data_IF_319973392425
#
_entry.id   IF_319973392425
#
_cell.length_a   1.000
_cell.length_b   1.000
_cell.length_c   1.000
_cell.angle_alpha   90.00
_cell.angle_beta   90.00
_cell.angle_gamma   90.00
#
_symmetry.space_group_name_H-M   'P 1'
#
loop_
_entity.id
_entity.type
_entity.pdbx_description
1 polymer ?
#
# COMPACT_ATOMS: atom_id res chain seq x y z
N UNK A 1 26.71 13.68 -15.99
CA UNK A 1 26.30 13.25 -14.78
C UNK A 1 25.91 11.61 -14.11
N UNK A 2 26.70 10.88 -14.19
CA UNK A 2 26.63 9.51 -13.90
C UNK A 2 25.42 9.05 -13.14
N UNK A 3 24.49 8.10 -13.93
CA UNK A 3 23.30 7.96 -13.44
C UNK A 3 23.34 7.00 -12.14
N UNK A 4 22.90 6.58 -11.10
CA UNK A 4 22.55 5.61 -10.16
C UNK A 4 22.12 4.63 -10.40
N UNK A 5 22.61 3.55 -10.08
CA UNK A 5 22.17 2.12 -10.61
C UNK A 5 20.54 2.20 -10.11
N UNK A 6 20.39 2.72 -8.71
CA UNK A 6 18.84 3.53 -8.29
C UNK A 6 18.01 3.53 -9.23
N UNK A 7 18.39 4.64 -10.08
CA UNK A 7 17.59 5.34 -11.00
C UNK A 7 17.36 4.59 -11.94
N UNK A 8 18.00 3.55 -12.88
CA UNK A 8 17.71 2.35 -13.45
C UNK A 8 16.66 1.11 -12.90
N UNK A 9 16.38 1.15 -11.74
CA UNK A 9 15.01 0.26 -11.03
C UNK A 9 14.04 0.44 -11.63
N UNK A 10 13.53 -0.19 -12.34
CA UNK A 10 12.35 -0.24 -13.10
C UNK A 10 11.63 -1.22 -13.80
N UNK A 11 10.20 -1.32 -14.10
CA UNK A 11 9.56 -2.77 -14.27
C UNK A 11 10.46 -3.26 -15.27
N UNK A 12 11.01 -2.70 -16.50
CA UNK A 12 11.90 -2.94 -17.60
C UNK A 12 13.17 -3.69 -16.97
N UNK A 13 13.65 -3.74 -15.89
CA UNK A 13 14.65 -4.40 -15.39
C UNK A 13 14.56 -5.81 -14.52
N UNK A 14 13.35 -5.70 -14.10
CA UNK A 14 12.84 -6.89 -13.11
C UNK A 14 11.89 -7.86 -14.48
N UNK A 15 11.54 -7.30 -15.62
CA UNK A 15 10.98 -7.66 -16.75
C UNK A 15 12.70 -9.09 -17.62
N UNK A 16 13.87 -8.31 -17.55
CA UNK A 16 14.56 -8.73 -18.32
C UNK A 16 15.43 -10.03 -17.23
N UNK A 17 15.13 -9.51 -16.61
CA UNK A 17 15.76 -9.84 -14.59
C UNK A 17 15.35 -11.81 -15.20
N UNK A 18 13.61 -11.75 -14.61
CA UNK A 18 12.27 -12.58 -15.20
C UNK A 18 12.74 -13.33 -16.26
N UNK A 19 13.25 -12.81 -17.53
CA UNK A 19 13.79 -13.50 -18.63
C UNK A 19 14.95 -14.16 -18.83
N UNK A 20 16.25 -14.15 -17.91
CA UNK A 20 17.38 -14.88 -17.55
C UNK A 20 16.86 -15.90 -16.71
N UNK A 21 15.62 -16.37 -16.05
CA UNK A 21 15.59 -17.13 -15.19
C UNK A 21 14.99 -18.46 -15.60
N UNK A 22 15.20 -19.60 -15.78
CA UNK A 22 14.53 -21.15 -16.19
C UNK A 22 13.00 -20.68 -16.60
N UNK A 23 12.88 -21.20 -17.70
CA UNK A 23 11.40 -21.65 -18.01
C UNK A 23 10.51 -22.04 -17.36
N UNK A 24 11.28 -23.02 -16.37
CA UNK A 24 10.26 -23.62 -15.38
C UNK A 24 9.59 -22.34 -14.04
N UNK A 25 10.91 -21.12 -13.65
CA UNK A 25 10.61 -20.52 -12.32
C UNK A 25 9.34 -20.04 -12.54
N UNK A 26 8.77 -19.59 -11.62
CA UNK A 26 7.39 -18.46 -11.71
C UNK A 26 8.35 -17.43 -11.56
N UNK A 27 7.43 -16.62 -12.53
CA UNK A 27 7.90 -14.76 -12.77
C UNK A 27 7.49 -14.06 -11.49
N UNK A 28 8.55 -13.62 -11.06
CA UNK A 28 8.52 -12.53 -9.77
C UNK A 28 8.25 -11.20 -10.22
N UNK A 29 7.03 -11.12 -9.42
CA UNK A 29 6.61 -9.69 -9.67
C UNK A 29 7.04 -8.58 -8.28
N UNK A 30 7.78 -7.83 -8.46
CA UNK A 30 8.33 -6.89 -7.36
C UNK A 30 7.00 -6.15 -7.17
N UNK A 31 6.72 -5.74 -5.66
CA UNK A 31 5.96 -4.97 -5.13
C UNK A 31 6.23 -4.07 -4.18
N UNK A 32 6.79 -2.77 -4.38
CA UNK A 32 6.89 -1.52 -3.54
C UNK A 32 6.05 -1.28 -2.50
N UNK A 33 6.11 -1.29 -1.58
CA UNK A 33 5.58 -0.77 -0.04
C UNK A 33 5.88 0.39 0.51
N UNK A 34 5.27 1.15 1.28
CA UNK A 34 5.63 2.95 1.25
C UNK A 34 6.87 2.55 3.23
N UNK A 35 6.47 1.42 3.73
CA UNK A 35 7.14 1.48 5.37
C UNK A 35 6.78 -0.01 5.37
N UNK A 36 7.44 -0.19 6.63
CA UNK A 36 7.20 -2.21 7.15
C UNK A 36 6.04 -2.26 7.28
N UNK A 37 5.47 -1.55 8.30
CA UNK A 37 3.88 -1.72 8.44
C UNK A 37 3.53 -2.60 7.18
N UNK A 38 3.29 -1.91 6.28
CA UNK A 38 2.85 -2.08 4.89
C UNK A 38 3.19 -3.59 4.43
N UNK A 39 4.28 -4.17 4.73
CA UNK A 39 4.74 -5.77 4.23
C UNK A 39 3.63 -5.95 4.69
N UNK A 40 3.12 -6.34 5.94
CA UNK A 40 2.20 -7.70 6.15
C UNK A 40 1.17 -7.29 5.68
N UNK A 41 0.50 -6.05 5.96
CA UNK A 41 -0.93 -6.14 4.78
C UNK A 41 -1.01 -7.07 3.81
N UNK A 42 -0.01 -6.09 3.00
CA UNK A 42 0.13 -6.07 1.34
C UNK A 42 0.29 -7.47 0.96
N UNK A 43 1.63 -8.34 2.09
CA UNK A 43 1.60 -9.36 1.54
C UNK A 43 0.55 -10.38 1.63
N UNK A 44 -0.35 -10.38 2.74
CA UNK A 44 -1.43 -11.28 3.07
C UNK A 44 -2.22 -10.94 1.85
N UNK A 45 -2.47 -9.73 0.97
CA UNK A 45 -3.72 -9.49 0.23
C UNK A 45 -2.99 -10.25 -1.33
N UNK A 46 -1.62 -9.65 -1.29
CA UNK A 46 -1.27 -10.23 -2.97
C UNK A 46 -0.91 -11.53 -2.97
N UNK A 47 -0.43 -12.21 -1.66
CA UNK A 47 -0.21 -13.78 -1.28
C UNK A 47 -1.76 -14.46 -2.12
N UNK A 48 -2.77 -13.59 -1.94
CA UNK A 48 -3.85 -14.46 -2.54
C UNK A 48 -4.01 -14.79 -4.16
N UNK A 49 -3.41 -14.13 -4.24
CA UNK A 49 -3.20 -13.94 -6.05
C UNK A 49 -1.57 -15.13 -6.68
N UNK A 50 -1.27 -15.30 -5.76
CA UNK A 50 0.15 -16.20 -5.87
C UNK A 50 -0.48 -17.31 -6.43
N UNK A 51 0.52 -17.84 -7.70
CA UNK A 51 -0.06 -19.35 -8.54
C UNK A 51 1.67 -20.03 -8.76
N UNK A 52 1.34 -21.05 -9.78
CA UNK A 52 2.52 -21.39 -10.31
C UNK A 52 3.23 -20.78 -10.85
N UNK A 53 2.54 -19.90 -11.60
CA UNK A 53 3.14 -18.97 -12.65
C UNK A 53 3.64 -17.65 -12.21
N UNK A 54 3.30 -17.11 -11.02
CA UNK A 54 3.66 -16.30 -10.93
C UNK A 54 3.99 -15.98 -9.04
N UNK A 55 4.42 -15.18 -8.47
CA UNK A 55 4.61 -14.42 -6.78
C UNK A 55 5.14 -13.26 -6.73
N UNK A 56 4.63 -12.57 -5.87
CA UNK A 56 4.94 -11.50 -5.39
C UNK A 56 6.78 -11.26 -4.40
N UNK A 57 7.48 -10.61 -4.40
CA UNK A 57 8.55 -10.21 -3.62
C UNK A 57 7.91 -8.61 -3.40
N UNK A 58 7.94 -9.08 -2.02
CA UNK A 58 8.00 -7.23 -1.23
C UNK A 58 8.64 -6.88 -0.88
N UNK A 59 8.86 -5.61 -1.85
CA UNK A 59 10.34 -4.34 -0.93
C UNK A 59 10.09 -3.09 -0.72
N UNK A 60 10.76 -2.65 0.33
CA UNK A 60 10.65 -1.11 0.65
C UNK A 60 11.39 -0.45 -0.36
N UNK A 61 10.85 0.87 -0.69
CA UNK A 61 12.34 2.07 -1.41
C UNK A 61 13.27 1.84 -0.57
N UNK A 62 14.51 2.00 -1.24
CA UNK A 62 16.16 1.63 -0.35
C UNK A 62 15.85 2.87 0.06
N UNK A 63 16.92 2.48 1.45
CA UNK A 63 16.96 3.81 2.82
C UNK A 63 17.95 4.57 2.61
N UNK A 64 17.70 5.27 1.72
CA UNK A 64 19.22 6.66 1.67
C UNK A 64 18.15 7.43 3.60
N UNK A 65 19.28 7.33 4.24
CA UNK A 65 19.87 7.75 5.78
C UNK A 65 19.16 9.41 5.78
N UNK A 66 18.11 10.58 4.70
CA UNK A 66 17.97 11.80 5.04
C UNK A 66 16.27 11.43 4.64
N UNK A 67 15.65 11.43 5.39
CA UNK A 67 14.13 10.73 5.11
C UNK A 67 12.93 11.76 5.17
N UNK A 68 12.82 12.97 5.27
CA UNK A 68 11.76 13.45 5.44
C UNK A 68 11.58 14.24 4.40
N UNK A 69 12.50 14.47 3.29
CA UNK A 69 11.89 15.26 1.71
C UNK A 69 12.16 14.43 1.03
N UNK A 70 13.08 13.39 1.42
CA UNK A 70 13.60 12.14 0.43
C UNK A 70 12.58 10.90 0.23
N UNK A 71 11.42 10.54 1.19
CA UNK A 71 10.50 9.98 0.77
C UNK A 71 9.59 9.81 -0.25
N UNK A 72 8.52 11.18 0.09
CA UNK A 72 8.19 11.63 -1.38
C UNK A 72 8.50 11.51 -2.97
N UNK A 73 10.01 12.08 -2.86
CA UNK A 73 10.80 11.47 -4.02
C UNK A 73 10.82 10.38 -4.15
N UNK A 74 11.77 9.91 -3.67
CA UNK A 74 11.49 8.23 -3.90
C UNK A 74 10.32 7.84 -4.42
N UNK A 75 9.13 7.56 -3.35
CA UNK A 75 7.74 7.14 -4.05
C UNK A 75 7.39 7.65 -5.13
N UNK A 76 7.46 9.16 -5.69
CA UNK A 76 7.49 9.80 -7.03
C UNK A 76 7.91 9.35 -7.94
N UNK A 77 9.21 9.17 -7.48
CA UNK A 77 10.51 7.87 -8.50
C UNK A 77 10.06 7.17 -8.51
N UNK A 78 9.57 6.28 -8.16
CA UNK A 78 9.08 4.76 -7.85
C UNK A 78 7.81 4.62 -8.89
N UNK A 79 6.83 5.54 -8.38
CA UNK A 79 6.16 5.63 -9.15
C UNK A 79 6.00 5.34 -10.72
N UNK A 80 6.63 6.30 -11.31
CA UNK A 80 7.13 6.28 -12.42
C UNK A 80 7.98 4.97 -13.32
N UNK A 81 8.66 4.24 -12.31
CA UNK A 81 8.91 2.92 -12.60
C UNK A 81 8.32 1.65 -12.68
N UNK A 82 6.74 1.87 -12.40
CA UNK A 82 5.86 0.58 -12.13
C UNK A 82 5.54 -0.01 -13.38
N UNK A 83 5.37 -1.05 -13.61
CA UNK A 83 4.73 -1.63 -14.40
C UNK A 83 4.62 -2.71 -14.78
N UNK A 84 4.14 -4.28 -15.47
CA UNK A 84 3.81 -5.76 -15.44
C UNK A 84 5.21 -6.49 -14.83
N UNK A 85 6.05 -5.98 -14.47
CA UNK A 85 6.96 -6.52 -13.24
C UNK A 85 7.14 -6.14 -11.74
N UNK A 86 6.84 -4.93 -12.22
CA UNK A 86 6.90 -4.02 -10.91
C UNK A 86 6.08 -3.07 -10.41
N UNK A 87 5.23 -3.22 -9.05
CA UNK A 87 4.10 -2.79 -8.86
C UNK A 87 4.55 -1.79 -7.74
N UNK A 88 3.23 -1.13 -7.69
CA UNK A 88 3.05 0.06 -6.50
C UNK A 88 2.37 -0.57 -5.39
N UNK A 89 2.54 -0.51 -4.38
CA UNK A 89 0.89 -0.67 -3.35
C UNK A 89 1.46 0.67 -2.00
N UNK A 90 0.18 1.40 -2.56
CA UNK A 90 0.37 2.22 -1.82
C UNK A 90 -0.76 2.62 -0.31
N UNK A 91 -0.52 4.12 0.58
CA UNK A 91 -1.76 4.31 1.04
C UNK A 91 -2.14 5.15 -0.22
N UNK A 92 -3.74 5.38 0.14
CA UNK A 92 -5.08 6.01 -0.98
C UNK A 92 -4.87 7.67 -0.35
N UNK A 93 -3.70 8.12 1.32
CA UNK A 93 -4.32 9.13 2.03
C UNK A 93 -5.82 9.98 1.16
N UNK A 94 -5.85 10.93 1.01
CA UNK A 94 -6.71 11.95 0.38
C UNK A 94 -7.22 11.67 -1.34
N UNK A 95 -5.80 11.33 -2.21
CA UNK A 95 -5.57 11.28 -3.27
C UNK A 95 -6.87 10.32 -3.80
N UNK A 96 -7.37 9.09 -3.64
CA UNK A 96 -8.74 8.35 -3.88
C UNK A 96 -10.15 9.62 -3.93
N UNK A 97 -10.11 9.82 -2.68
CA UNK A 97 -11.60 11.05 -2.71
C UNK A 97 -11.49 11.97 -3.62
N UNK A 98 -10.14 12.33 -4.11
CA UNK A 98 -9.77 13.60 -5.02
C UNK A 98 -10.29 13.57 -6.37
N UNK A 99 -10.44 11.75 -6.78
CA UNK A 99 -11.17 11.61 -7.83
C UNK A 99 -10.45 12.32 -8.62
N UNK A 100 -8.99 12.09 -8.96
CA UNK A 100 -8.09 13.06 -10.07
C UNK A 100 -7.94 14.50 -10.33
N UNK A 101 -8.04 15.18 -9.47
CA UNK A 101 -8.78 16.68 -9.46
C UNK A 101 -7.22 17.24 -8.57
N UNK A 102 -6.05 16.37 -8.36
CA UNK A 102 -4.67 16.46 -8.87
C UNK A 102 -4.18 15.88 -9.18
N UNK A 103 -2.88 15.67 -9.67
CA UNK A 103 -1.86 15.16 -10.38
C UNK A 103 -1.74 13.97 -9.54
N UNK A 104 -1.14 13.80 -8.34
CA UNK A 104 -0.97 12.45 -7.51
C UNK A 104 -2.41 11.79 -7.76
N UNK A 105 -3.33 12.01 -7.44
CA UNK A 105 -4.49 11.60 -7.40
C UNK A 105 -4.69 10.45 -9.10
N UNK A 106 -4.80 11.80 -9.86
CA UNK A 106 -4.99 11.11 -11.29
C UNK A 106 -3.73 9.80 -11.68
N UNK A 107 -2.73 10.24 -11.21
CA UNK A 107 -1.67 9.26 -11.48
C UNK A 107 -1.64 8.04 -10.96
N UNK A 108 -2.37 8.26 -9.35
CA UNK A 108 -3.28 6.80 -8.65
C UNK A 108 -4.05 6.00 -9.20
N UNK A 109 -5.03 6.83 -9.55
CA UNK A 109 -6.08 6.30 -10.43
C UNK A 109 -6.18 5.30 -11.60
N UNK A 110 -5.65 6.02 -12.40
CA UNK A 110 -4.86 5.88 -14.30
C UNK A 110 -3.92 4.74 -13.96
N UNK A 111 -3.28 4.35 -13.78
CA UNK A 111 -1.88 3.61 -13.49
C UNK A 111 -2.58 2.24 -13.29
N UNK A 112 -2.48 1.42 -14.13
CA UNK A 112 -3.22 0.16 -13.26
C UNK A 112 -1.94 -1.11 -12.90
N UNK A 113 -0.68 -0.25 -12.63
CA UNK A 113 0.71 -0.93 -11.58
C UNK A 113 0.38 -0.32 -10.50
N UNK A 114 -0.45 0.56 -9.75
CA UNK A 114 -0.65 1.30 -8.69
C UNK A 114 -1.63 0.33 -8.27
N UNK A 115 -1.61 -0.02 -6.72
CA UNK A 115 -2.63 -0.71 -6.36
C UNK A 115 -2.31 0.16 -4.65
N UNK A 116 -3.61 0.39 -4.12
CA UNK A 116 -4.28 1.58 -3.30
C UNK A 116 -4.83 0.88 -2.57
N UNK A 117 -4.67 1.56 -1.14
CA UNK A 117 -6.12 1.29 0.20
C UNK A 117 -7.43 2.28 -0.73
N UNK A 118 -8.76 1.54 -0.41
CA UNK A 118 -9.48 2.19 -0.92
C UNK A 118 -10.02 3.68 0.18
N UNK A 119 -9.52 3.07 1.27
CA UNK A 119 -9.18 4.00 2.48
C UNK A 119 -8.23 4.94 2.69
N UNK A 120 -8.00 6.21 3.79
CA UNK A 120 -7.46 6.69 3.78
C UNK A 120 -5.68 5.82 3.75
N UNK A 121 -5.78 4.88 4.63
CA UNK A 121 -4.88 4.13 5.07
C UNK A 121 -4.89 2.60 5.21
N UNK A 122 -3.85 1.51 5.36
CA UNK A 122 -4.11 0.33 6.29
C UNK A 122 -4.71 0.26 7.37
N UNK A 123 -4.56 1.04 8.09
CA UNK A 123 -5.08 1.37 9.69
C UNK A 123 -6.53 0.99 9.73
N UNK A 124 -7.30 1.22 8.70
CA UNK A 124 -8.72 1.51 8.35
C UNK A 124 -9.32 0.28 8.45
N UNK A 125 -8.08 -0.85 7.79
CA UNK A 125 -8.74 -2.02 7.42
C UNK A 125 -8.31 -2.94 8.80
N UNK A 126 -7.28 -2.65 9.29
CA UNK A 126 -6.61 -3.26 10.39
C UNK A 126 -7.19 -2.91 11.93
N UNK A 127 -8.23 -1.68 11.98
CA UNK A 127 -9.36 -1.29 12.89
C UNK A 127 -10.63 -1.45 12.26
N UNK A 128 -10.73 -2.26 11.60
CA UNK A 128 -11.85 -2.68 10.83
C UNK A 128 -12.65 -2.90 12.03
N UNK A 129 -14.07 -2.57 12.49
CA UNK A 129 -14.76 -2.55 13.95
C UNK A 129 -15.43 -4.07 14.10
N UNK A 130 -15.68 -4.66 13.05
CA UNK A 130 -15.90 -6.54 13.49
C UNK A 130 -15.35 -7.31 13.73
N UNK A 131 -13.36 -7.30 13.17
CA UNK A 131 -12.10 -8.00 13.46
C UNK A 131 -11.94 -7.40 14.94
N UNK A 132 -12.47 -6.27 15.18
CA UNK A 132 -11.44 -5.70 16.71
C UNK A 132 -11.64 -6.53 17.80
N UNK A 133 -12.98 -7.42 18.11
CA UNK A 133 -13.18 -7.98 18.70
C UNK A 133 -12.81 -9.09 19.09
N UNK A 134 -12.17 -10.02 18.11
CA UNK A 134 -11.17 -10.92 18.15
C UNK A 134 -9.41 -10.57 18.02
N UNK A 135 -9.35 -9.93 17.66
CA UNK A 135 -8.39 -9.37 17.99
C UNK A 135 -8.04 -9.22 19.65
N UNK A 136 -8.99 -8.75 20.22
CA UNK A 136 -9.06 -8.35 21.83
C UNK A 136 -9.13 -10.00 22.58
N UNK A 137 -10.21 -10.49 21.78
CA UNK A 137 -10.45 -12.03 22.11
C UNK A 137 -9.07 -12.69 22.05
N UNK A 138 -8.36 -12.63 21.07
CA UNK A 138 -6.76 -13.52 20.95
C UNK A 138 -5.63 -12.46 21.59
N UNK A 139 -5.53 -11.64 22.32
CA UNK A 139 -4.17 -11.25 23.25
C UNK A 139 -5.07 -10.84 24.73
N UNK A 140 -6.18 -10.97 25.09
CA UNK A 140 -6.73 -10.80 26.34
C UNK A 140 -6.28 -12.66 26.90
N UNK A 141 -7.12 -13.50 25.76
CA UNK A 141 -7.50 -14.66 26.56
C UNK A 141 -8.87 -14.91 26.58
N UNK A 142 -9.68 -13.44 26.54
CA UNK A 142 -10.83 -13.68 27.27
C UNK A 142 -11.79 -13.16 26.14
N UNK A 143 -13.24 -14.16 25.98
CA UNK A 143 -14.17 -14.12 24.89
C UNK A 143 -15.28 -12.92 25.71
N UNK A 144 -15.31 -12.34 26.37
CA UNK A 144 -16.22 -11.85 27.14
C UNK A 144 -16.10 -10.55 26.46
N UNK A 145 -17.31 -10.41 25.74
CA UNK A 145 -17.83 -8.89 24.94
C UNK A 145 -17.60 -7.86 26.02
N UNK A 146 -16.41 -7.07 26.02
CA UNK A 146 -16.71 -5.54 27.30
C UNK A 146 -17.25 -4.36 26.23
N UNK A 147 -16.92 -4.48 25.36
CA UNK A 147 -16.74 -3.29 24.63
C UNK A 147 -17.50 -3.18 22.95
N UNK A 148 -18.54 -2.75 22.44
CA UNK A 148 -19.19 -2.45 21.42
C UNK A 148 -18.24 -1.58 20.54
N UNK A 149 -17.13 -1.91 19.42
CA UNK A 149 -16.38 -1.80 18.68
C UNK A 149 -17.40 -0.82 17.19
N UNK A 150 -18.86 -1.44 16.94
CA UNK A 150 -19.21 -1.50 15.66
C UNK A 150 -19.53 -0.04 16.20
N UNK A 151 -20.71 0.21 17.47
CA UNK A 151 -21.39 0.91 17.45
C UNK A 151 -20.69 2.07 18.15
N UNK A 152 -19.12 2.05 18.88
CA UNK A 152 -17.90 3.32 19.25
C UNK A 152 -18.02 3.76 17.92
N UNK A 153 -16.85 3.16 17.17
CA UNK A 153 -16.29 3.86 15.89
C UNK A 153 -17.67 4.45 14.73
N UNK A 154 -19.03 3.95 14.79
CA UNK A 154 -20.11 4.86 14.31
C UNK A 154 -20.38 6.14 14.92
N UNK A 155 -20.57 6.32 15.97
CA UNK A 155 -20.68 6.94 17.01
C UNK A 155 -19.57 8.31 16.58
N UNK A 156 -18.54 7.98 16.70
CA UNK A 156 -17.27 8.51 16.44
C UNK A 156 -16.96 9.01 14.92
N UNK A 157 -17.43 8.44 14.49
CA UNK A 157 -17.13 8.43 12.72
C UNK A 157 -18.67 10.01 13.19
N UNK A 158 -19.73 9.62 12.94
CA UNK A 158 -20.58 10.68 13.27
C UNK A 158 -20.05 11.96 14.13
N UNK A 159 -19.36 11.94 14.88
CA UNK A 159 -18.64 13.31 15.64
C UNK A 159 -18.16 13.80 14.80
N UNK A 160 -17.15 12.82 14.04
CA UNK A 160 -15.94 13.55 13.65
C UNK A 160 -15.93 14.38 12.02
N UNK A 161 -17.12 13.95 11.43
CA UNK A 161 -17.61 14.03 10.11
C UNK A 161 -17.58 15.17 9.33
N UNK A 162 -18.41 16.08 10.21
CA UNK A 162 -17.91 17.86 10.41
C UNK A 162 -16.62 18.15 10.18
N UNK A 163 -16.12 17.55 11.34
CA UNK A 163 -14.45 18.13 11.16
C UNK A 163 -13.76 17.69 10.36
N UNK A 164 -13.86 16.46 9.54
CA UNK A 164 -13.51 15.82 8.79
C UNK A 164 -13.63 16.26 6.88
N UNK A 165 -15.10 16.69 6.85
CA UNK A 165 -15.38 17.76 5.58
C UNK A 165 -14.95 19.01 5.92
N UNK A 166 -14.75 19.95 7.08
CA UNK A 166 -13.90 21.06 6.71
C UNK A 166 -12.81 20.95 6.31
N UNK A 167 -11.69 19.86 6.73
CA UNK A 167 -10.38 19.71 6.43
C UNK A 167 -10.41 19.26 5.09
N UNK A 168 -11.36 18.88 4.58
CA UNK A 168 -11.43 18.46 3.26
C UNK A 168 -11.63 19.83 2.05
N UNK A 169 -12.28 20.65 2.71
CA UNK A 169 -12.92 21.97 1.68
C UNK A 169 -11.57 23.12 2.42
N UNK A 170 -10.49 22.99 2.93
CA UNK A 170 -9.73 24.34 3.74
C UNK A 170 -8.43 23.62 3.42
#
# INVERSE_FOLDING_TARGET
>A
MAKRLTDNINSQFFEAANKMTSKKARRKIVAYVESYDDVFFWRSVLGKFENEKRYFDIMLPTRNQHLDRGKKAAISSMLKGVGRDMIACVDADYDYLRQGSTESSQQMLENPYIFHTYAYAIENFQCYARGLHETCVMVTLNDRRIFDFERFLESYSRTIWPLFLWHMLF
#
